data_IF_199314290215
#
_entry.id   IF_199314290215
#
_cell.length_a   1.000
_cell.length_b   1.000
_cell.length_c   1.000
_cell.angle_alpha   90.00
_cell.angle_beta   90.00
_cell.angle_gamma   90.00
#
_symmetry.space_group_name_H-M   'P 1'
#
loop_
_entity.id
_entity.type
_entity.pdbx_description
1 polymer ?
#
# COMPACT_ATOMS: atom_id res chain seq x y z
N UNK A 1 0.40 -11.80 9.43
CA UNK A 1 -0.02 -11.13 7.96
C UNK A 1 -0.52 -9.58 8.31
N UNK A 2 -0.03 -8.68 7.46
CA UNK A 2 -0.75 -6.96 7.80
C UNK A 2 -1.26 -6.53 6.12
N UNK A 3 -2.31 -5.94 6.83
CA UNK A 3 -2.52 -5.39 5.32
C UNK A 3 -2.10 -3.42 5.56
N UNK A 4 -1.70 -2.97 4.16
CA UNK A 4 -1.15 -1.68 3.94
C UNK A 4 -2.18 -0.96 2.84
N UNK A 5 -2.32 0.38 3.66
CA UNK A 5 -3.20 1.26 3.02
C UNK A 5 -2.50 2.31 2.24
N UNK A 6 -2.26 2.27 0.92
CA UNK A 6 -1.44 3.37 -0.16
C UNK A 6 -2.07 4.53 -0.42
N UNK A 7 -2.26 5.43 -0.37
CA UNK A 7 -3.14 6.46 -1.36
C UNK A 7 -2.28 6.56 -1.97
N UNK A 8 -2.72 6.81 -3.26
CA UNK A 8 -2.08 7.44 -4.62
C UNK A 8 -2.76 8.79 -5.28
N UNK A 9 -1.93 9.26 -5.34
CA UNK A 9 -2.08 10.38 -6.43
C UNK A 9 -2.35 10.42 -7.88
N UNK A 10 -3.10 10.77 -8.40
CA UNK A 10 -3.14 11.16 -9.65
C UNK A 10 -2.54 12.22 -10.58
N UNK A 11 -1.42 11.68 -11.12
CA UNK A 11 -1.61 13.32 -11.68
C UNK A 11 -2.45 13.76 -12.99
N UNK A 12 -2.97 12.42 -13.87
CA UNK A 12 -3.85 12.56 -14.57
C UNK A 12 -5.45 12.41 -14.75
N UNK A 13 -6.12 13.44 -14.70
CA UNK A 13 -7.49 13.70 -14.27
C UNK A 13 -8.69 12.66 -14.63
N UNK A 14 -8.07 11.84 -15.92
CA UNK A 14 -8.80 10.81 -16.49
C UNK A 14 -8.45 9.66 -16.05
N UNK A 15 -7.55 9.33 -14.85
CA UNK A 15 -6.85 8.17 -14.91
C UNK A 15 -7.78 7.26 -13.32
N UNK A 16 -7.60 6.06 -13.62
CA UNK A 16 -8.99 5.22 -12.83
C UNK A 16 -7.46 4.93 -11.53
N UNK A 17 -7.79 4.52 -10.85
CA UNK A 17 -6.90 4.06 -9.69
C UNK A 17 -6.92 2.35 -9.74
N UNK A 18 -8.35 1.48 -10.36
CA UNK A 18 -8.25 0.77 -10.37
C UNK A 18 -6.97 0.19 -12.10
N UNK A 19 -7.49 0.91 -12.90
CA UNK A 19 -6.49 0.51 -14.02
C UNK A 19 -4.66 1.04 -13.55
N UNK A 20 -4.37 1.99 -13.05
CA UNK A 20 -3.90 1.69 -12.08
C UNK A 20 -3.09 0.41 -11.28
N UNK A 21 -4.16 -0.18 -10.54
CA UNK A 21 -3.74 -1.51 -9.48
C UNK A 21 -3.53 -2.50 -10.28
N UNK A 22 -4.07 -1.87 -11.60
CA UNK A 22 -3.49 -3.44 -12.61
C UNK A 22 -2.61 -3.46 -13.35
N UNK A 23 -2.21 -1.86 -13.98
CA UNK A 23 -0.86 -1.88 -15.12
C UNK A 23 0.23 -1.40 -14.44
N UNK A 24 -0.05 -0.97 -12.84
CA UNK A 24 1.35 -0.51 -12.43
C UNK A 24 2.44 -2.01 -12.45
N UNK A 25 3.40 -1.28 -12.57
CA UNK A 25 4.63 -1.91 -11.69
C UNK A 25 5.04 -0.97 -10.05
N UNK A 26 4.91 -2.08 -9.34
CA UNK A 26 4.91 -1.67 -7.53
C UNK A 26 5.98 -2.78 -7.03
N UNK A 27 6.63 -2.01 -6.45
CA UNK A 27 7.91 -2.34 -5.62
C UNK A 27 8.28 -2.08 -4.21
N UNK A 28 7.72 -3.50 -3.31
CA UNK A 28 8.01 -3.15 -1.69
C UNK A 28 8.73 -3.71 -0.93
N UNK A 29 9.97 -2.53 -0.41
CA UNK A 29 10.82 -2.72 0.19
C UNK A 29 11.03 -2.98 1.95
N UNK A 30 10.93 -4.46 2.57
CA UNK A 30 11.44 -3.61 4.33
C UNK A 30 12.04 -5.08 4.62
N UNK A 31 12.77 -4.80 5.25
CA UNK A 31 13.73 -5.82 5.64
C UNK A 31 13.07 -7.18 6.39
N UNK A 32 11.87 -7.23 7.37
CA UNK A 32 11.31 -8.22 7.83
C UNK A 32 10.02 -8.96 6.79
N UNK A 33 10.40 -7.70 5.78
CA UNK A 33 9.19 -8.65 4.44
C UNK A 33 9.52 -9.62 3.95
N UNK A 34 8.47 -11.00 3.62
CA UNK A 34 8.96 -11.78 3.17
C UNK A 34 8.51 -12.06 1.61
N UNK A 35 6.77 -11.37 1.69
CA UNK A 35 6.49 -11.54 0.55
C UNK A 35 5.18 -10.66 0.85
N UNK A 36 4.41 -10.18 -0.47
CA UNK A 36 3.48 -9.03 -0.67
C UNK A 36 2.80 -9.49 -1.82
N UNK A 37 1.35 -8.80 -1.53
CA UNK A 37 0.69 -9.14 -2.40
C UNK A 37 -0.19 -7.48 -2.63
N UNK A 38 -0.66 -7.07 -3.94
CA UNK A 38 -1.82 -6.34 -4.26
C UNK A 38 -2.98 -6.88 -4.46
N UNK A 39 -4.08 -6.42 -3.42
CA UNK A 39 -5.28 -6.93 -3.16
C UNK A 39 -6.60 -6.30 -4.03
N UNK A 40 -5.60 -4.84 -4.40
CA UNK A 40 -6.57 -4.04 -5.39
C UNK A 40 -7.13 -2.74 -4.90
N UNK A 41 -7.77 -2.38 -5.45
CA UNK A 41 -8.23 -0.80 -4.53
C UNK A 41 -9.67 -1.00 -3.66
N UNK A 42 -9.18 -0.30 -2.62
CA UNK A 42 -10.28 0.01 -1.44
C UNK A 42 -10.53 1.07 -1.57
N UNK A 43 -11.32 1.54 -0.56
CA UNK A 43 -11.87 2.76 0.14
C UNK A 43 -11.29 2.73 1.68
N UNK A 44 -10.95 4.01 2.09
CA UNK A 44 -10.30 4.13 3.50
C UNK A 44 -11.15 5.29 3.59
N UNK A 45 -11.39 5.77 4.77
CA UNK A 45 -11.76 6.98 5.25
C UNK A 45 -12.45 7.85 4.04
N UNK A 46 -13.11 7.59 2.97
CA UNK A 46 -13.34 7.99 1.79
C UNK A 46 -12.14 8.48 1.02
N UNK A 47 -10.71 7.60 1.34
CA UNK A 47 -10.06 8.10 0.61
C UNK A 47 -9.63 6.62 -0.58
N UNK A 48 -9.38 6.71 -1.75
CA UNK A 48 -9.34 5.65 -2.78
C UNK A 48 -7.42 5.01 -2.67
N UNK A 49 -7.41 3.79 -2.20
CA UNK A 49 -5.99 3.51 -1.74
C UNK A 49 -5.63 2.28 -2.46
N UNK A 50 -4.81 2.15 -2.59
CA UNK A 50 -4.34 0.22 -3.03
C UNK A 50 -4.12 -0.11 -1.61
N UNK A 51 -4.78 -1.58 -1.67
CA UNK A 51 -4.72 -2.32 -0.66
C UNK A 51 -3.58 -3.68 -1.00
N UNK A 52 -2.74 -3.50 -0.04
CA UNK A 52 -1.17 -4.86 -0.31
C UNK A 52 -1.27 -5.43 1.41
N UNK A 53 -1.47 -6.78 0.95
CA UNK A 53 -1.15 -7.61 1.95
C UNK A 53 0.37 -7.88 2.25
N UNK A 54 0.70 -7.65 3.46
CA UNK A 54 2.34 -8.06 3.49
C UNK A 54 2.20 -9.31 4.31
N UNK A 55 3.06 -10.27 4.17
CA UNK A 55 3.84 -11.41 4.69
C UNK A 55 4.99 -10.83 5.45
N UNK A 56 4.84 -10.87 6.29
CA UNK A 56 6.05 -10.03 7.12
C UNK A 56 6.83 -11.98 7.87
N UNK A 57 7.86 -11.68 7.91
CA UNK A 57 9.31 -13.04 8.66
C UNK A 57 8.31 -13.62 10.14
N UNK A 58 8.19 -12.45 10.60
CA UNK A 58 7.85 -12.38 12.25
C UNK A 58 6.41 -11.87 12.81
N UNK A 59 5.53 -12.07 13.62
CA UNK A 59 4.78 -10.94 13.98
C UNK A 59 4.51 -9.83 14.38
N UNK A 60 4.47 -8.98 13.82
CA UNK A 60 5.04 -7.15 14.34
C UNK A 60 3.98 -6.90 15.23
N UNK A 61 4.09 -6.42 16.50
CA UNK A 61 3.46 -5.97 17.41
C UNK A 61 2.64 -4.76 16.90
N UNK A 62 1.57 -4.11 17.69
CA UNK A 62 0.69 -3.25 17.45
C UNK A 62 1.07 -2.02 17.27
N UNK A 63 2.22 -1.73 18.68
CA UNK A 63 3.00 -0.67 19.17
C UNK A 63 4.20 -0.51 18.00
N UNK A 64 4.14 -1.39 17.05
CA UNK A 64 5.66 -1.10 16.07
C UNK A 64 5.09 -1.16 14.39
N UNK A 65 3.64 -1.16 14.27
CA UNK A 65 3.01 -0.37 13.03
C UNK A 65 3.33 0.83 12.83
N UNK A 66 3.21 1.72 13.75
CA UNK A 66 3.49 2.91 13.41
C UNK A 66 4.91 3.24 12.53
N UNK A 67 5.89 2.53 13.47
CA UNK A 67 6.98 2.51 12.95
C UNK A 67 7.45 2.38 11.25
N UNK A 68 6.40 0.91 11.55
CA UNK A 68 6.41 -0.17 10.00
C UNK A 68 6.12 1.16 9.17
N UNK A 69 4.99 1.49 9.22
CA UNK A 69 4.58 2.43 8.71
C UNK A 69 5.78 3.76 7.71
N UNK A 70 6.59 3.95 8.47
CA UNK A 70 7.75 4.96 8.43
C UNK A 70 8.90 4.08 7.68
N UNK A 71 9.41 2.84 7.94
CA UNK A 71 10.11 2.00 7.65
C UNK A 71 9.86 1.47 5.89
N UNK A 72 8.61 1.05 5.79
CA UNK A 72 8.31 0.66 4.26
C UNK A 72 8.47 1.26 3.62
N UNK A 73 9.12 1.11 2.35
CA UNK A 73 9.41 1.91 0.99
C UNK A 73 8.27 1.53 -0.01
N UNK A 74 7.00 2.01 -0.43
CA UNK A 74 6.79 1.50 -1.55
C UNK A 74 7.22 2.40 -2.99
N UNK A 75 7.01 1.99 -3.65
CA UNK A 75 7.31 2.53 -5.08
C UNK A 75 6.29 1.90 -6.16
N UNK A 76 5.42 3.35 -6.72
CA UNK A 76 4.52 2.77 -7.79
C UNK A 76 4.73 3.17 -9.12
N UNK A 77 5.48 2.16 -9.85
CA UNK A 77 5.78 2.88 -11.24
C UNK A 77 4.64 2.62 -12.29
N UNK A 78 4.28 3.79 -12.60
CA UNK A 78 2.74 3.91 -13.77
C UNK A 78 2.78 5.52 -14.03
N UNK A 79 2.59 5.48 -15.43
CA UNK A 79 3.15 7.17 -16.18
C UNK A 79 2.06 8.04 -15.63
N UNK A 80 0.39 7.98 -14.77
CA UNK A 80 -0.39 8.64 -14.29
C UNK A 80 0.03 8.95 -13.05
N UNK A 81 0.88 8.33 -11.86
CA UNK A 81 1.06 8.34 -10.74
C UNK A 81 2.23 9.43 -10.54
N UNK A 82 1.73 10.47 -9.59
CA UNK A 82 2.25 11.54 -8.98
C UNK A 82 2.96 11.59 -7.58
N UNK A 83 2.12 10.71 -6.54
CA UNK A 83 2.49 10.90 -5.37
C UNK A 83 1.95 9.71 -4.71
N UNK A 84 3.18 8.74 -3.94
CA UNK A 84 2.31 7.56 -3.28
C UNK A 84 2.41 8.04 -1.61
N UNK A 85 1.64 7.73 -0.66
CA UNK A 85 1.76 7.80 0.22
C UNK A 85 1.31 6.84 1.39
N UNK A 86 1.96 6.43 2.50
CA UNK A 86 1.25 4.87 3.52
C UNK A 86 0.37 5.69 4.20
N UNK A 87 -0.88 5.49 4.56
CA UNK A 87 -1.98 5.73 4.91
C UNK A 87 -1.93 5.43 6.30
N UNK A 88 -1.94 3.48 6.20
CA UNK A 88 -2.41 2.42 7.68
C UNK A 88 -1.47 1.76 7.52
N UNK A 89 -1.21 1.10 8.45
CA UNK A 89 -0.80 -0.58 8.32
C UNK A 89 -1.11 -0.99 9.28
N UNK A 90 -1.92 -2.03 9.40
CA UNK A 90 -3.35 -2.78 10.24
C UNK A 90 -2.98 -4.20 10.34
N UNK A 91 -2.92 -5.01 11.31
CA UNK A 91 -2.99 -6.70 11.41
C UNK A 91 -4.13 -7.07 10.83
N UNK A 92 -5.22 -6.21 10.84
CA UNK A 92 -6.90 -6.38 10.06
C UNK A 92 -6.78 -5.45 8.85
N UNK A 93 -7.78 -6.01 8.02
CA UNK A 93 -8.03 -5.69 6.91
C UNK A 93 -9.42 -5.12 7.25
N UNK A 94 -9.17 -4.01 6.64
CA UNK A 94 -10.47 -2.84 7.51
C UNK A 94 -10.63 -2.59 5.52
N UNK A 95 -12.62 -2.74 6.13
CA UNK A 95 -13.37 -2.79 4.99
C UNK A 95 -14.34 -1.40 5.06
#
# INVERSE_FOLDING_TARGET
MLYLYLEVDLSDDDADLAEVARDCGHTLKHPQLTDWHLLGVTQWHGHACLEFQLEMKEPVAEAELHQLISDIQVQISHPAVSASRTMLVSDKQER
#
